data_IF_668597588646
#
_entry.id   IF_668597588646
#
_cell.length_a   1.000
_cell.length_b   1.000
_cell.length_c   1.000
_cell.angle_alpha   90.00
_cell.angle_beta   90.00
_cell.angle_gamma   90.00
#
_symmetry.space_group_name_H-M   'P 1'
#
loop_
_entity.id
_entity.type
_entity.pdbx_description
1 polymer ?
#
# COMPACT_ATOMS: atom_id res chain seq x y z
N UNK A 1 -47.50 6.93 19.19
CA UNK A 1 -46.12 6.10 18.04
C UNK A 1 -45.26 7.03 18.04
N UNK A 2 -44.46 6.95 19.35
CA UNK A 2 -43.17 8.35 19.17
C UNK A 2 -42.37 7.63 19.21
N UNK A 3 -41.89 6.25 20.07
CA UNK A 3 -40.79 5.79 20.96
C UNK A 3 -39.46 5.25 20.12
N UNK A 4 -39.79 4.67 18.85
CA UNK A 4 -38.85 3.95 17.86
C UNK A 4 -37.97 4.37 17.25
N UNK A 5 -37.41 6.38 16.79
CA UNK A 5 -37.36 6.71 15.69
C UNK A 5 -35.86 7.11 16.53
N UNK A 6 -35.60 6.88 17.51
CA UNK A 6 -34.76 7.49 18.17
C UNK A 6 -32.90 6.68 18.95
N UNK A 7 -33.23 5.37 18.67
CA UNK A 7 -32.80 4.42 19.30
C UNK A 7 -31.92 4.21 18.29
N UNK A 8 -31.77 4.09 17.18
CA UNK A 8 -30.92 4.00 15.67
C UNK A 8 -30.03 4.73 15.39
N UNK A 9 -30.71 6.14 15.90
CA UNK A 9 -29.79 7.58 15.90
C UNK A 9 -28.08 7.58 16.99
N UNK A 10 -28.99 6.50 18.00
CA UNK A 10 -28.10 6.81 18.90
C UNK A 10 -26.96 6.05 19.14
N UNK A 11 -27.36 4.85 18.56
CA UNK A 11 -26.64 3.30 18.57
C UNK A 11 -25.80 4.10 17.14
N UNK A 12 -26.56 4.53 16.22
CA UNK A 12 -24.96 5.47 15.13
C UNK A 12 -23.80 6.39 15.76
N UNK A 13 -24.57 6.82 16.30
CA UNK A 13 -23.76 8.55 16.93
C UNK A 13 -22.56 7.82 18.04
N UNK A 14 -22.84 6.59 18.93
CA UNK A 14 -22.19 5.75 19.82
C UNK A 14 -21.53 4.88 19.46
N UNK A 15 -21.61 4.44 18.31
CA UNK A 15 -20.53 3.54 17.75
C UNK A 15 -19.65 4.49 17.02
N UNK A 16 -20.03 5.78 16.12
CA UNK A 16 -19.35 6.50 15.15
C UNK A 16 -18.31 7.38 16.45
N UNK A 17 -18.66 7.62 17.80
CA UNK A 17 -18.26 7.97 18.96
C UNK A 17 -16.67 7.29 19.15
N UNK A 18 -17.52 5.91 19.24
CA UNK A 18 -16.67 4.78 20.15
C UNK A 18 -15.17 4.24 19.04
N UNK A 19 -15.37 4.23 17.86
CA UNK A 19 -14.52 4.11 16.67
C UNK A 19 -14.14 4.91 16.65
N UNK A 20 -14.24 6.70 16.99
CA UNK A 20 -13.24 7.58 16.94
C UNK A 20 -12.29 7.41 18.11
N UNK A 21 -12.67 6.65 19.26
CA UNK A 21 -11.76 6.83 20.83
C UNK A 21 -10.91 6.30 20.19
N UNK A 22 -9.75 7.03 21.25
CA UNK A 22 -8.54 6.17 21.25
C UNK A 22 -8.77 4.78 21.84
N UNK A 23 -9.82 4.53 22.88
CA UNK A 23 -9.96 2.95 23.27
C UNK A 23 -10.16 1.87 22.75
N UNK A 24 -11.08 2.25 21.71
CA UNK A 24 -11.53 1.19 20.31
C UNK A 24 -10.29 1.02 19.94
N UNK A 25 -9.26 1.62 19.79
CA UNK A 25 -8.38 1.17 18.64
C UNK A 25 -6.99 0.59 19.53
N UNK A 26 -6.90 1.02 20.96
CA UNK A 26 -6.27 -0.26 21.59
C UNK A 26 -6.82 -1.71 22.09
N UNK A 27 -8.14 -1.84 21.59
CA UNK A 27 -9.37 -2.79 21.87
C UNK A 27 -8.83 -3.45 20.55
N UNK A 28 -8.59 -2.84 19.51
CA UNK A 28 -8.16 -3.79 18.19
C UNK A 28 -6.87 -4.33 18.44
N UNK A 29 -5.75 -3.47 19.11
CA UNK A 29 -4.63 -4.09 19.48
C UNK A 29 -4.90 -4.97 20.28
N UNK A 30 -5.43 -5.09 21.14
CA UNK A 30 -6.21 -5.95 22.41
C UNK A 30 -6.46 -7.32 22.04
N UNK A 31 -6.93 -7.22 20.58
CA UNK A 31 -8.05 -8.10 19.98
C UNK A 31 -6.91 -9.30 19.39
N UNK A 32 -5.83 -8.93 18.65
CA UNK A 32 -4.84 -8.46 18.09
C UNK A 32 -3.64 -9.87 18.75
N UNK A 33 -4.10 -9.90 20.25
CA UNK A 33 -3.06 -10.23 20.98
C UNK A 33 -3.48 -11.95 21.52
N UNK A 34 -5.08 -12.22 21.49
CA UNK A 34 -6.19 -13.20 21.58
C UNK A 34 -6.21 -14.30 20.20
N UNK A 35 -5.75 -14.39 19.72
CA UNK A 35 -5.78 -14.90 18.35
C UNK A 35 -5.02 -15.94 18.27
N UNK A 36 -3.64 -15.99 18.80
CA UNK A 36 -2.30 -16.62 19.00
C UNK A 36 -2.42 -18.08 19.91
N UNK A 37 -3.89 -18.97 19.67
CA UNK A 37 -3.72 -20.22 20.10
C UNK A 37 -3.01 -21.67 19.59
N UNK A 38 -2.69 -21.41 18.62
CA UNK A 38 -2.36 -23.09 17.56
C UNK A 38 -0.89 -22.73 17.21
N UNK A 39 -0.07 -24.15 17.27
CA UNK A 39 1.30 -23.72 17.40
C UNK A 39 1.75 -24.78 16.61
N UNK A 40 2.47 -24.25 15.56
CA UNK A 40 3.61 -25.40 14.67
C UNK A 40 4.99 -24.00 14.31
N UNK A 41 6.22 -24.85 14.16
CA UNK A 41 7.18 -24.71 14.41
C UNK A 41 7.75 -24.67 12.50
N UNK A 42 8.53 -23.52 12.22
CA UNK A 42 8.99 -23.48 11.18
C UNK A 42 10.32 -22.31 11.12
N UNK A 43 11.52 -22.61 10.00
CA UNK A 43 12.56 -22.02 10.40
C UNK A 43 12.38 -20.73 9.05
N UNK A 44 12.28 -19.32 9.53
CA UNK A 44 11.39 -18.06 8.57
C UNK A 44 12.72 -17.43 7.93
N UNK A 45 11.90 -16.45 6.82
CA UNK A 45 12.64 -15.31 6.82
C UNK A 45 12.37 -14.08 7.99
N UNK A 46 13.91 -13.97 7.52
CA UNK A 46 14.18 -12.29 8.97
C UNK A 46 13.84 -11.14 8.49
N UNK A 47 12.64 -10.50 8.29
CA UNK A 47 12.60 -9.68 8.00
C UNK A 47 13.25 -8.31 7.86
N UNK A 48 13.95 -7.48 6.93
CA UNK A 48 14.91 -6.34 7.42
C UNK A 48 14.03 -5.08 7.97
N UNK A 49 14.27 -4.59 8.76
CA UNK A 49 13.88 -3.45 9.59
C UNK A 49 13.03 -3.75 10.84
N UNK A 50 13.37 -2.89 11.98
CA UNK A 50 12.85 -2.49 13.16
C UNK A 50 11.17 -2.73 12.97
N UNK A 51 10.66 -1.55 11.72
CA UNK A 51 9.21 -1.25 11.69
C UNK A 51 8.78 -2.29 11.26
N UNK A 52 8.94 -3.01 10.01
CA UNK A 52 8.68 -4.37 9.74
C UNK A 52 8.02 -5.51 10.56
N UNK A 53 9.30 -5.69 11.38
CA UNK A 53 9.02 -6.88 12.45
C UNK A 53 8.27 -6.65 13.27
N UNK A 54 7.99 -4.91 13.69
CA UNK A 54 7.06 -5.07 14.88
C UNK A 54 5.60 -5.46 14.25
N UNK A 55 5.34 -5.68 12.71
CA UNK A 55 4.33 -6.09 12.15
C UNK A 55 4.42 -7.44 11.98
N UNK A 56 5.36 -8.19 12.12
CA UNK A 56 5.25 -9.55 11.66
C UNK A 56 5.72 -9.26 10.68
N UNK A 57 6.13 -8.47 9.74
CA UNK A 57 6.87 -8.26 8.53
C UNK A 57 6.22 -8.19 7.29
N UNK A 58 4.69 -7.94 8.17
CA UNK A 58 3.71 -6.86 6.44
C UNK A 58 4.11 -5.49 6.58
N UNK A 59 5.09 -5.75 4.94
CA UNK A 59 5.39 -4.33 4.60
C UNK A 59 5.98 -4.08 3.07
N UNK A 60 4.99 -5.33 2.80
CA UNK A 60 4.85 -5.42 0.82
C UNK A 60 4.47 -4.44 0.42
N UNK A 61 3.17 -3.38 0.88
CA UNK A 61 2.30 -2.78 0.60
C UNK A 61 2.18 -1.31 1.09
N UNK A 62 3.40 -0.99 2.26
CA UNK A 62 3.45 0.22 2.47
C UNK A 62 5.29 0.40 1.70
N UNK A 63 6.52 -0.26 2.42
CA UNK A 63 7.53 -0.30 1.72
C UNK A 63 7.85 1.12 1.20
N UNK A 64 8.18 2.42 2.36
CA UNK A 64 8.17 3.39 2.41
C UNK A 64 9.36 4.06 2.78
N UNK A 65 10.36 3.05 3.18
CA UNK A 65 11.71 3.61 4.07
C UNK A 65 12.80 2.74 3.06
N UNK A 66 13.98 3.00 3.80
CA UNK A 66 15.21 2.58 2.33
C UNK A 66 15.73 1.16 2.77
N UNK A 67 15.08 0.62 4.32
CA UNK A 67 15.17 -0.91 4.68
C UNK A 67 14.25 -1.69 3.54
N UNK A 68 13.19 -1.05 3.52
CA UNK A 68 12.29 -1.78 2.50
C UNK A 68 12.70 -2.16 1.11
N UNK A 69 14.25 -1.90 0.61
CA UNK A 69 14.33 -2.54 -0.24
C UNK A 69 14.86 -3.66 -0.48
N UNK A 70 15.25 -4.63 0.66
CA UNK A 70 14.93 -6.15 0.94
C UNK A 70 13.70 -6.40 1.06
N UNK A 71 12.60 -5.87 1.46
CA UNK A 71 11.29 -6.40 1.20
C UNK A 71 10.52 -6.48 -0.82
N UNK A 72 10.64 -5.27 -0.68
CA UNK A 72 9.81 -5.09 -1.94
C UNK A 72 10.54 -2.98 -2.68
N UNK A 73 11.42 -3.63 -3.49
CA UNK A 73 11.84 -2.29 -4.17
C UNK A 73 10.68 -1.97 -4.97
N UNK A 74 9.63 -2.01 -5.32
CA UNK A 74 8.45 -1.13 -6.07
C UNK A 74 7.82 0.26 -5.27
N UNK A 75 8.03 -0.03 -4.00
CA UNK A 75 7.63 0.78 -2.87
C UNK A 75 8.64 1.51 -2.48
N UNK A 76 9.70 1.75 -2.67
CA UNK A 76 11.24 2.94 -2.37
C UNK A 76 10.99 4.28 -3.40
N UNK A 77 10.14 4.20 -4.70
CA UNK A 77 9.77 5.33 -5.26
C UNK A 77 8.47 6.31 -4.20
N UNK A 78 8.04 5.96 -3.01
CA UNK A 78 7.12 6.48 -2.30
C UNK A 78 8.23 7.35 -0.94
N UNK A 79 9.38 7.04 -1.15
CA UNK A 79 10.17 8.11 -0.29
C UNK A 79 10.83 9.01 -0.57
N UNK A 80 10.22 10.07 0.08
CA UNK A 80 10.43 11.78 -0.47
C UNK A 80 11.77 12.05 0.04
N UNK A 81 12.57 12.58 -0.80
CA UNK A 81 14.30 12.94 -0.31
C UNK A 81 15.21 12.11 -0.55
N UNK A 82 16.05 12.19 0.44
CA UNK A 82 17.54 10.93 0.31
C UNK A 82 16.80 10.39 2.18
N UNK A 83 17.38 9.04 1.85
CA UNK A 83 17.28 8.86 3.37
C UNK A 83 18.11 7.28 3.49
N UNK A 84 18.98 7.18 4.46
CA UNK A 84 19.47 5.94 4.98
C UNK A 84 19.11 5.38 5.99
N UNK A 85 19.47 4.00 6.29
CA UNK A 85 18.73 3.38 7.23
C UNK A 85 19.78 2.20 7.52
N UNK A 86 19.96 2.19 8.46
CA UNK A 86 20.91 0.77 8.93
C UNK A 86 19.77 0.37 10.44
N UNK A 87 20.35 -0.77 10.18
CA UNK A 87 19.70 -2.10 10.75
C UNK A 87 20.49 -3.26 11.51
N UNK A 88 20.15 -3.79 12.82
CA UNK A 88 20.68 -4.72 13.39
C UNK A 88 19.81 -5.40 14.64
N UNK A 89 19.54 -6.87 13.94
CA UNK A 89 19.30 -7.68 14.87
C UNK A 89 20.06 -8.93 15.59
N UNK A 90 20.41 -9.21 16.58
CA UNK A 90 20.63 -10.37 17.64
C UNK A 90 19.75 -11.49 17.22
N UNK A 91 19.36 -12.59 16.49
CA UNK A 91 18.72 -13.63 16.37
C UNK A 91 18.37 -14.60 17.87
N UNK A 92 17.39 -14.74 18.08
CA UNK A 92 18.01 -15.61 19.72
C UNK A 92 18.25 -15.17 21.10
N UNK A 93 18.86 -14.06 21.26
CA UNK A 93 19.83 -13.48 21.98
C UNK A 93 21.27 -14.31 21.31
N UNK A 94 21.91 -15.54 20.41
CA UNK A 94 22.60 -15.84 20.22
C UNK A 94 24.02 -14.76 19.68
N UNK A 95 25.27 -14.77 20.34
CA UNK A 95 26.25 -14.16 20.15
C UNK A 95 26.82 -14.45 18.69
N UNK A 96 26.72 -15.32 18.03
CA UNK A 96 27.50 -15.62 16.91
C UNK A 96 26.94 -15.73 15.76
N UNK A 97 25.52 -15.32 15.85
CA UNK A 97 24.28 -14.78 14.86
C UNK A 97 24.10 -13.38 14.72
N UNK A 98 24.69 -12.58 13.93
CA UNK A 98 24.38 -11.44 13.24
C UNK A 98 23.93 -11.25 12.45
N UNK A 99 22.60 -10.25 12.26
CA UNK A 99 21.96 -9.43 10.87
C UNK A 99 22.36 -8.22 10.98
N UNK A 100 23.01 -7.52 10.09
CA UNK A 100 23.40 -6.01 9.92
C UNK A 100 22.85 -5.29 8.50
N UNK A 101 22.45 -4.60 8.38
CA UNK A 101 22.05 -4.20 7.04
C UNK A 101 21.96 -2.49 6.84
N UNK A 102 22.91 -2.02 5.79
CA UNK A 102 22.83 -0.63 5.68
C UNK A 102 22.50 -0.46 4.35
N UNK A 103 21.15 0.26 3.97
CA UNK A 103 20.41 0.78 2.99
C UNK A 103 20.15 2.05 2.99
N UNK A 104 20.33 2.43 1.52
CA UNK A 104 20.08 4.06 1.19
C UNK A 104 19.05 4.42 -0.53
N UNK A 105 18.76 5.51 -0.01
CA UNK A 105 17.27 5.73 -1.47
C UNK A 105 17.39 6.88 -1.66
N UNK A 106 18.01 7.24 -2.75
CA UNK A 106 18.35 8.23 -3.37
C UNK A 106 17.03 9.30 -4.83
N UNK A 107 17.36 10.18 -4.66
CA UNK A 107 16.53 10.78 -6.09
C UNK A 107 17.28 10.83 -7.04
N UNK A 108 16.73 10.33 -7.48
CA UNK A 108 17.25 10.54 -9.59
C UNK A 108 16.58 10.74 -10.19
N UNK A 109 16.06 12.01 -10.77
CA UNK A 109 15.27 12.36 -11.89
C UNK A 109 13.84 12.41 -11.37
N UNK A 110 13.27 11.68 -12.11
CA UNK A 110 11.92 11.20 -11.98
C UNK A 110 11.45 9.73 -11.04
N UNK A 111 12.62 9.37 -10.54
CA UNK A 111 12.76 7.85 -10.33
C UNK A 111 13.44 8.08 -9.16
N UNK A 112 14.44 6.47 -8.46
CA UNK A 112 15.30 6.55 -7.39
C UNK A 112 15.65 5.29 -7.67
N UNK A 113 17.41 5.59 -6.98
CA UNK A 113 18.16 4.75 -6.96
C UNK A 113 18.27 4.53 -5.64
N UNK A 114 18.77 3.03 -5.55
CA UNK A 114 17.91 2.53 -4.03
C UNK A 114 19.80 1.36 -3.75
N UNK A 115 20.21 1.58 -3.02
CA UNK A 115 21.53 0.98 -2.46
C UNK A 115 20.94 0.08 -1.10
N UNK A 116 21.63 -1.15 -1.11
CA UNK A 116 21.61 -1.37 0.09
C UNK A 116 22.90 -3.12 0.02
N UNK A 117 23.61 -2.88 1.65
CA UNK A 117 24.48 -4.11 1.62
C UNK A 117 23.82 -5.07 2.80
N UNK A 118 23.43 -6.01 3.24
CA UNK A 118 22.63 -7.11 4.43
C UNK A 118 24.42 -8.18 4.87
N UNK A 119 24.37 -8.21 5.51
CA UNK A 119 25.19 -9.03 5.91
C UNK A 119 24.74 -9.83 7.03
N UNK A 120 24.95 -10.95 7.39
CA UNK A 120 24.67 -12.00 8.06
C UNK A 120 25.96 -13.05 8.56
N UNK A 121 25.44 -13.64 9.76
CA UNK A 121 26.77 -14.33 10.46
C UNK A 121 27.96 -13.80 11.55
N UNK A 122 28.91 -14.47 10.89
CA UNK A 122 30.33 -14.38 11.92
C UNK A 122 31.14 -14.75 11.00
N UNK A 123 32.86 -14.79 11.64
CA UNK A 123 33.99 -15.46 11.69
C UNK A 123 34.04 -16.71 10.56
N UNK A 124 33.52 -17.42 10.68
CA UNK A 124 33.57 -18.99 10.35
C UNK A 124 32.51 -18.64 9.40
N UNK A 125 31.60 -18.21 8.91
CA UNK A 125 29.97 -18.26 8.07
C UNK A 125 29.58 -16.57 8.16
N UNK A 126 29.68 -16.25 6.85
CA UNK A 126 29.06 -15.18 6.65
C UNK A 126 28.61 -15.20 5.11
N UNK A 127 27.53 -14.56 4.94
CA UNK A 127 27.01 -14.06 3.96
C UNK A 127 26.22 -12.55 4.01
N UNK A 128 26.39 -12.02 2.69
CA UNK A 128 26.85 -10.73 1.92
C UNK A 128 25.35 -10.90 0.72
N UNK A 129 24.98 -9.40 0.75
CA UNK A 129 23.46 -9.25 -0.21
C UNK A 129 24.29 -8.05 -0.28
N UNK A 130 24.64 -7.95 -1.97
CA UNK A 130 24.65 -6.55 -2.18
C UNK A 130 23.18 -6.29 -3.06
N UNK A 131 22.20 -4.84 -2.76
CA UNK A 131 21.52 -5.11 -3.85
C UNK A 131 21.02 -3.59 -4.65
N UNK A 132 21.25 -3.35 -5.36
CA UNK A 132 21.07 -1.93 -6.32
C UNK A 132 19.44 -2.13 -6.92
N UNK A 133 18.29 -1.26 -6.68
CA UNK A 133 17.02 -1.21 -7.27
C UNK A 133 16.95 0.09 -7.81
N UNK A 134 16.48 -0.05 -8.87
CA UNK A 134 15.78 1.24 -9.39
C UNK A 134 14.34 1.49 -9.45
N UNK A 135 13.77 2.11 -9.02
CA UNK A 135 12.24 2.62 -8.41
C UNK A 135 11.69 3.81 -9.17
N UNK A 136 10.11 3.61 -9.78
CA UNK A 136 9.92 4.66 -10.69
C UNK A 136 8.08 4.74 -9.98
N UNK A 137 7.46 6.05 -9.54
CA UNK A 137 6.02 6.66 -9.14
C UNK A 137 5.35 6.88 -10.90
N UNK A 138 4.57 6.42 -10.94
CA UNK A 138 3.11 7.16 -11.99
C UNK A 138 2.20 7.39 -11.47
N UNK A 139 2.25 8.87 -11.35
CA UNK A 139 0.75 9.81 -10.81
C UNK A 139 0.67 9.66 -9.25
N UNK A 140 1.52 8.98 -8.73
CA UNK A 140 1.59 8.90 -7.48
C UNK A 140 0.44 8.06 -6.61
N UNK A 141 0.69 7.14 -7.66
CA UNK A 141 -0.41 5.78 -7.56
C UNK A 141 0.10 4.63 -7.63
N UNK A 142 0.67 4.18 -9.07
CA UNK A 142 1.38 3.45 -8.84
C UNK A 142 2.97 3.47 -8.75
N UNK A 143 3.76 2.33 -8.46
CA UNK A 143 5.07 2.38 -7.95
C UNK A 143 5.81 1.15 -8.66
N UNK A 144 6.64 1.17 -9.06
CA UNK A 144 6.90 -0.15 -9.33
C UNK A 144 8.74 -0.17 -9.49
N UNK A 145 9.18 -1.28 -9.30
CA UNK A 145 10.56 -1.02 -9.44
C UNK A 145 11.60 -2.92 -9.66
N UNK A 146 12.79 -2.41 -9.80
CA UNK A 146 13.44 -3.48 -10.18
C UNK A 146 15.16 -3.50 -9.20
N UNK A 147 14.95 -4.95 -8.65
CA UNK A 147 16.59 -4.78 -8.22
C UNK A 147 17.33 -5.58 -8.72
N UNK A 148 18.61 -5.52 -8.85
CA UNK A 148 19.79 -6.75 -9.23
C UNK A 148 20.78 -6.80 -7.73
N UNK A 149 20.53 -8.02 -7.63
CA UNK A 149 21.91 -8.34 -5.88
C UNK A 149 22.41 -9.63 -6.35
N UNK A 150 23.64 -9.24 -5.58
CA UNK A 150 24.84 -10.22 -5.59
C UNK A 150 24.65 -10.91 -4.16
N UNK A 151 24.46 -11.73 -4.40
CA UNK A 151 24.62 -12.62 -2.94
C UNK A 151 25.65 -13.56 -2.82
N UNK A 152 26.87 -13.63 -2.17
CA UNK A 152 27.80 -14.55 -1.55
C UNK A 152 28.06 -15.10 -0.39
N UNK A 153 28.36 -16.20 -0.35
CA UNK A 153 28.71 -16.98 0.76
C UNK A 153 29.83 -17.40 1.14
N UNK A 154 30.64 -17.07 2.08
CA UNK A 154 32.20 -17.15 2.63
C UNK A 154 32.12 -18.36 4.04
N UNK A 155 33.20 -19.21 4.10
CA UNK A 155 33.43 -19.97 5.03
C UNK A 155 34.61 -20.50 5.19
N UNK A 156 34.85 -20.55 6.11
CA UNK A 156 36.07 -20.45 6.79
C UNK A 156 37.27 -21.77 6.39
N UNK A 157 37.94 -21.54 6.01
CA UNK A 157 38.55 -23.45 4.97
C UNK A 157 38.13 -23.58 3.80
N UNK A 158 36.78 -23.20 3.59
CA UNK A 158 36.21 -24.13 2.51
C UNK A 158 36.07 -22.89 1.02
N UNK A 159 36.41 -21.61 1.38
CA UNK A 159 36.24 -20.33 0.51
C UNK A 159 34.78 -19.88 0.49
N UNK A 160 34.86 -19.14 -1.01
CA UNK A 160 33.55 -17.89 -0.88
C UNK A 160 32.94 -18.32 -2.41
N UNK A 161 31.93 -18.28 -2.49
CA UNK A 161 31.03 -18.03 -4.15
C UNK A 161 29.70 -17.21 -4.11
N UNK A 162 29.25 -17.07 -4.94
CA UNK A 162 28.44 -16.08 -5.12
C UNK A 162 27.55 -15.84 -6.61
N UNK A 163 26.23 -15.45 -6.81
CA UNK A 163 25.22 -15.51 -7.69
C UNK A 163 24.34 -14.58 -7.89
N UNK A 164 24.46 -14.26 -8.46
CA UNK A 164 23.02 -12.55 -9.35
C UNK A 164 21.86 -13.15 -9.14
N UNK A 165 21.27 -12.34 -8.54
CA UNK A 165 19.61 -12.62 -8.35
C UNK A 165 18.90 -11.41 -8.96
N UNK A 166 17.43 -11.22 -9.01
CA UNK A 166 16.97 -10.46 -10.16
C UNK A 166 15.19 -10.39 -8.84
N UNK A 167 14.95 -9.21 -7.96
CA UNK A 167 14.15 -9.19 -7.60
C UNK A 167 13.20 -7.71 -8.49
N UNK A 168 11.85 -7.71 -8.24
CA UNK A 168 11.04 -7.15 -8.73
C UNK A 168 9.92 -6.86 -7.53
N UNK A 169 9.20 -5.74 -7.93
CA UNK A 169 7.78 -5.45 -7.37
C UNK A 169 7.00 -4.11 -7.70
N UNK A 170 5.71 -3.94 -6.89
CA UNK A 170 5.28 -2.68 -7.03
C UNK A 170 4.29 -2.70 -6.16
N UNK A 171 3.51 -1.04 -5.74
CA UNK A 171 2.71 -1.04 -4.95
C UNK A 171 1.77 -0.07 -5.88
N UNK A 172 0.43 -0.32 -5.84
CA UNK A 172 -0.79 0.42 -6.03
C UNK A 172 -1.34 0.90 -5.15
N UNK A 173 -1.47 2.50 -5.27
CA UNK A 173 -2.74 3.14 -4.11
C UNK A 173 -3.95 3.13 -4.90
N UNK A 174 -4.61 1.82 -4.79
CA UNK A 174 -6.13 1.96 -5.20
C UNK A 174 -7.30 3.56 -5.12
N UNK A 175 -7.27 3.41 -3.19
CA UNK A 175 -8.07 4.81 -3.07
C UNK A 175 -6.80 5.19 -2.24
N UNK A 176 -7.67 6.46 -1.61
CA UNK A 176 -6.66 6.88 -0.07
C UNK A 176 -6.75 6.52 0.69
N UNK A 177 -7.20 4.99 1.29
CA UNK A 177 -7.40 4.45 2.11
C UNK A 177 -6.56 3.05 2.27
N UNK A 178 -6.55 2.59 0.82
CA UNK A 178 -6.49 1.31 0.74
C UNK A 178 -4.92 1.32 -0.64
N UNK A 179 -4.43 0.41 -0.43
CA UNK A 179 -2.87 -0.06 -1.41
C UNK A 179 -2.48 -1.24 -1.23
N UNK A 180 -2.36 -1.92 -2.43
CA UNK A 180 -2.03 -3.49 -2.48
C UNK A 180 -0.47 -3.51 -3.18
N UNK A 181 0.26 -4.06 -2.62
CA UNK A 181 1.58 -4.42 -3.19
C UNK A 181 2.29 -5.82 -3.57
N UNK A 182 2.91 -6.39 -3.91
CA UNK A 182 3.68 -7.24 -4.55
C UNK A 182 5.17 -6.87 -4.47
N UNK A 183 5.49 -7.91 -4.24
CA UNK A 183 6.96 -8.59 -4.15
C UNK A 183 7.34 -9.86 -4.59
N UNK A 184 8.47 -10.26 -5.80
CA UNK A 184 9.18 -11.72 -6.54
C UNK A 184 10.84 -11.29 -5.38
N UNK A 185 11.22 -11.81 -4.96
CA UNK A 185 12.59 -12.09 -4.98
C UNK A 185 13.12 -13.28 -4.95
N UNK A 186 14.09 -13.48 -6.01
CA UNK A 186 15.33 -14.47 -7.08
C UNK A 186 14.41 -15.00 -8.32
N UNK A 187 13.73 -14.05 -8.70
CA UNK A 187 12.54 -14.63 -9.93
C UNK A 187 13.53 -15.12 -11.11
N UNK A 188 14.86 -15.31 -10.84
CA UNK A 188 15.75 -16.21 -11.54
C UNK A 188 16.22 -17.28 -10.85
N UNK A 189 15.85 -17.31 -9.79
CA UNK A 189 16.32 -18.89 -9.08
C UNK A 189 17.86 -19.56 -9.29
N UNK A 190 18.60 -18.24 -8.96
CA UNK A 190 20.32 -18.32 -8.95
C UNK A 190 20.41 -20.22 -7.87
N UNK A 191 21.61 -20.08 -8.28
CA UNK A 191 22.25 -21.14 -7.42
C UNK A 191 23.51 -20.95 -7.20
N UNK A 192 23.96 -21.08 -5.83
CA UNK A 192 25.44 -20.68 -5.14
C UNK A 192 25.63 -22.20 -4.88
N UNK A 193 27.40 -22.18 -4.42
CA UNK A 193 27.93 -23.32 -4.07
C UNK A 193 28.40 -24.14 -4.84
N UNK A 194 29.45 -25.13 -4.50
CA UNK A 194 29.61 -26.11 -5.61
C UNK A 194 28.51 -27.55 -5.60
N UNK A 195 27.71 -27.54 -4.63
CA UNK A 195 26.25 -28.31 -4.79
C UNK A 195 24.86 -27.91 -5.81
N UNK A 196 25.77 -26.33 -6.26
CA UNK A 196 24.36 -25.64 -7.07
C UNK A 196 23.22 -25.62 -6.38
N UNK A 197 23.14 -25.28 -4.80
CA UNK A 197 21.96 -25.18 -4.39
C UNK A 197 21.16 -23.92 -4.78
N UNK A 198 20.22 -24.17 -4.83
CA UNK A 198 19.29 -22.71 -5.26
C UNK A 198 18.96 -22.29 -3.83
N UNK A 199 18.99 -20.84 -4.55
CA UNK A 199 18.58 -19.84 -3.13
C UNK A 199 16.94 -19.83 -3.51
N UNK A 200 16.41 -19.22 -2.27
CA UNK A 200 14.82 -19.08 -1.94
C UNK A 200 14.56 -18.37 -2.99
N UNK A 201 13.52 -18.59 -3.54
CA UNK A 201 12.27 -18.00 -4.55
C UNK A 201 10.91 -17.76 -3.58
N UNK A 202 11.05 -16.16 -3.81
CA UNK A 202 9.81 -16.10 -2.49
C UNK A 202 8.53 -14.68 -3.30
N UNK A 203 7.77 -14.91 -2.94
CA UNK A 203 6.78 -14.00 -3.31
C UNK A 203 5.88 -13.87 -2.09
N UNK A 204 5.94 -12.22 -2.26
CA UNK A 204 5.05 -11.47 -1.33
C UNK A 204 3.87 -10.77 -1.62
N UNK A 205 2.58 -11.08 -1.21
CA UNK A 205 1.31 -10.17 -1.92
C UNK A 205 1.09 -9.61 -0.74
N UNK A 206 0.33 -8.16 -0.67
CA UNK A 206 -0.27 -7.59 0.79
C UNK A 206 -1.11 -6.38 0.38
N UNK A 207 -1.59 -6.35 1.29
CA UNK A 207 -3.04 -4.59 1.69
C UNK A 207 -2.61 -4.17 2.37
N UNK A 208 -2.52 -2.93 2.40
CA UNK A 208 -2.82 -1.98 3.23
C UNK A 208 -3.96 -1.19 3.63
N UNK A 209 -4.66 -0.89 4.78
CA UNK A 209 -5.66 -0.57 5.18
C UNK A 209 -5.43 1.24 6.01
N UNK A 210 -5.95 2.43 5.05
CA UNK A 210 -5.75 3.65 6.29
C UNK A 210 -7.25 3.67 7.07
N UNK A 211 -7.89 2.98 7.50
CA UNK A 211 -9.38 3.34 8.45
C UNK A 211 -9.02 4.70 9.18
N UNK A 212 -8.13 5.12 9.65
CA UNK A 212 -7.83 6.76 10.24
C UNK A 212 -6.73 7.09 9.87
N UNK A 213 -6.09 8.48 10.26
CA UNK A 213 -5.19 9.24 9.72
C UNK A 213 -4.05 8.71 10.46
N UNK A 214 -4.46 8.14 11.49
CA UNK A 214 -3.11 7.85 12.77
C UNK A 214 -3.08 6.62 12.86
N UNK A 215 -4.01 5.26 12.35
CA UNK A 215 -3.57 3.62 11.78
C UNK A 215 -3.59 2.94 10.73
N UNK A 216 -2.72 1.99 10.26
CA UNK A 216 -2.20 1.19 9.55
C UNK A 216 -2.89 -0.13 9.73
N UNK A 217 -3.41 -0.42 8.57
CA UNK A 217 -3.87 -2.33 9.27
C UNK A 217 -3.21 -2.81 7.96
N UNK A 218 -2.16 -4.00 8.34
CA UNK A 218 -1.78 -5.06 7.29
C UNK A 218 -1.92 -6.49 7.45
N UNK A 219 -2.02 -6.83 5.87
CA UNK A 219 -2.42 -7.86 5.70
C UNK A 219 -1.04 -8.84 4.79
N UNK A 220 -0.45 -9.60 4.60
CA UNK A 220 0.50 -10.09 4.03
C UNK A 220 0.71 -11.66 3.89
N UNK A 221 0.35 -11.93 2.34
CA UNK A 221 0.33 -13.52 2.39
C UNK A 221 2.00 -13.35 1.47
N UNK A 222 3.05 -14.49 2.75
CA UNK A 222 4.26 -14.56 2.31
C UNK A 222 4.14 -15.96 1.36
N UNK A 223 5.15 -16.17 0.64
CA UNK A 223 5.12 -17.80 -0.16
C UNK A 223 6.63 -17.94 -0.42
N UNK A 224 7.70 -18.43 0.14
CA UNK A 224 9.13 -19.46 -0.48
C UNK A 224 8.11 -20.71 -1.19
N UNK A 225 8.99 -20.66 -1.71
CA UNK A 225 8.65 -21.57 -2.96
C UNK A 225 8.58 -23.07 -2.28
N UNK A 226 9.50 -23.09 -1.42
CA UNK A 226 9.85 -24.53 -0.74
C UNK A 226 8.88 -25.07 0.44
N UNK A 227 8.42 -23.73 0.84
CA UNK A 227 8.21 -23.97 2.28
C UNK A 227 6.66 -23.84 2.31
N UNK A 228 5.46 -23.70 3.19
CA UNK A 228 4.16 -23.50 3.43
C UNK A 228 3.85 -22.10 3.64
N UNK A 229 2.65 -21.28 3.11
CA UNK A 229 2.34 -19.92 2.51
C UNK A 229 2.68 -19.62 4.93
N UNK A 230 2.94 -18.22 4.56
CA UNK A 230 2.69 -17.35 5.84
C UNK A 230 1.37 -16.33 5.55
N UNK A 231 0.89 -16.63 6.60
CA UNK A 231 -0.04 -15.43 6.67
C UNK A 231 -0.08 -14.25 7.45
N UNK A 232 0.36 -13.15 7.28
CA UNK A 232 0.93 -12.27 8.56
C UNK A 232 0.11 -11.00 8.46
N UNK A 233 -0.15 -10.45 9.44
CA UNK A 233 -1.29 -9.75 9.84
C UNK A 233 -0.64 -8.08 11.06
N UNK A 234 -0.56 -6.99 10.62
CA UNK A 234 0.03 -5.92 11.16
C UNK A 234 -0.88 -4.69 11.42
N UNK A 235 -0.34 -3.92 12.32
CA UNK A 235 -1.23 -2.85 13.18
C UNK A 235 -0.10 -1.36 12.92
N UNK A 236 -0.18 -0.37 12.93
CA UNK A 236 0.45 0.47 13.17
C UNK A 236 -0.37 1.84 13.73
N UNK A 237 0.15 1.73 14.87
CA UNK A 237 -0.97 3.22 15.56
C UNK A 237 -0.08 4.53 16.10
N UNK A 238 0.01 5.57 15.33
CA UNK A 238 0.40 7.01 15.72
C UNK A 238 -0.08 7.17 17.31
N UNK A 239 0.46 7.31 18.01
CA UNK A 239 0.20 7.40 19.37
C UNK A 239 0.12 9.12 19.40
N UNK A 240 1.29 9.47 18.60
CA UNK A 240 1.84 10.85 19.00
C UNK A 240 2.13 11.14 16.91
N UNK A 241 2.37 12.44 16.81
CA UNK A 241 2.79 11.98 15.57
C UNK A 241 4.75 11.99 15.41
N UNK A 242 5.09 12.28 16.53
CA UNK A 242 6.59 11.41 16.74
C UNK A 242 6.29 9.99 17.27
N UNK A 243 5.71 9.47 17.73
CA UNK A 243 5.88 8.45 18.55
C UNK A 243 4.39 7.05 17.89
N UNK A 244 5.01 6.04 17.26
CA UNK A 244 3.90 5.07 16.71
C UNK A 244 4.23 3.62 17.28
N UNK A 245 2.98 3.13 17.71
CA UNK A 245 3.49 1.65 18.42
C UNK A 245 2.81 0.77 17.22
N UNK A 246 3.38 -0.28 17.57
CA UNK A 246 3.36 -1.57 16.35
C UNK A 246 3.07 -2.53 17.02
N UNK A 247 1.93 -3.48 16.51
CA UNK A 247 2.04 -5.08 16.95
C UNK A 247 1.40 -6.30 15.39
N UNK A 248 2.16 -7.49 15.40
CA UNK A 248 1.45 -8.14 14.44
C UNK A 248 1.94 -9.53 14.82
N UNK A 249 0.76 -10.22 14.17
CA UNK A 249 1.12 -11.93 14.52
C UNK A 249 1.24 -12.44 12.76
N UNK A 250 2.06 -13.80 12.35
CA UNK A 250 1.82 -14.57 11.87
C UNK A 250 1.72 -16.00 12.26
N UNK A 251 1.42 -16.57 11.22
CA UNK A 251 0.68 -18.11 11.32
C UNK A 251 1.63 -19.08 10.90
N UNK A 252 2.85 -19.11 10.65
CA UNK A 252 3.69 -19.92 10.38
C UNK A 252 4.94 -19.72 9.98
N UNK A 253 6.23 -20.03 11.12
CA UNK A 253 5.57 -20.28 12.04
C UNK A 253 4.68 -18.97 13.12
N UNK A 254 3.80 -19.62 13.95
CA UNK A 254 2.90 -18.68 14.67
C UNK A 254 3.82 -17.96 15.69
N UNK A 255 4.07 -16.41 15.10
CA UNK A 255 4.77 -15.59 16.07
C UNK A 255 3.84 -14.26 16.46
N UNK A 256 3.86 -13.98 17.74
CA UNK A 256 3.82 -12.46 17.90
C UNK A 256 4.65 -11.60 17.97
N UNK A 257 4.78 -10.25 17.66
CA UNK A 257 6.01 -9.32 17.68
C UNK A 257 5.02 -7.60 17.98
N UNK A 258 5.86 -7.07 18.61
CA UNK A 258 5.92 -5.80 19.37
C UNK A 258 7.03 -5.05 18.90
N UNK A 259 6.14 -3.82 18.96
CA UNK A 259 7.36 -2.30 18.56
C UNK A 259 7.61 -0.80 18.95
N UNK A 260 7.97 -0.11 19.09
CA UNK A 260 7.86 1.25 18.47
C UNK A 260 8.41 1.96 17.69
N UNK A 261 7.89 3.22 17.13
CA UNK A 261 9.22 4.00 16.47
C UNK A 261 8.85 5.20 16.92
N UNK A 262 10.13 5.98 17.28
CA UNK A 262 10.36 7.28 17.46
C UNK A 262 10.60 8.56 16.13
N UNK A 263 9.99 9.43 16.20
CA UNK A 263 10.97 10.59 15.05
C UNK A 263 11.27 11.92 15.58
N UNK A 264 12.52 12.41 15.69
CA UNK A 264 13.00 13.21 16.14
C UNK A 264 13.62 14.45 15.35
N UNK A 265 12.31 14.78 14.55
CA UNK A 265 13.59 15.81 13.34
C UNK A 265 13.48 15.05 12.25
N UNK A 266 14.96 14.94 11.82
CA UNK A 266 15.43 13.89 10.28
C UNK A 266 15.93 12.63 11.02
N UNK A 267 15.74 12.61 12.48
CA UNK A 267 15.89 10.78 12.82
C UNK A 267 14.82 9.71 13.23
N UNK A 268 14.85 8.83 13.01
CA UNK A 268 13.51 8.07 13.29
C UNK A 268 14.63 6.25 13.98
N UNK A 269 14.07 6.55 14.99
CA UNK A 269 14.69 5.27 15.90
C UNK A 269 13.59 3.85 16.36
N UNK A 270 13.93 3.09 15.17
CA UNK A 270 12.10 1.98 15.53
C UNK A 270 13.18 0.90 16.30
N UNK A 271 12.24 0.32 17.18
CA UNK A 271 13.02 -1.08 17.79
C UNK A 271 11.98 -1.82 18.29
N UNK A 272 12.09 -3.68 17.86
CA UNK A 272 11.04 -4.40 18.24
C UNK A 272 11.83 -5.43 18.66
N UNK A 273 10.49 -6.46 18.64
CA UNK A 273 11.24 -7.85 19.39
C UNK A 273 9.93 -8.38 18.84
N UNK A 274 10.34 -9.73 18.59
CA UNK A 274 9.21 -11.39 18.28
C UNK A 274 9.47 -12.29 19.03
N UNK A 275 8.39 -13.21 19.08
CA UNK A 275 8.58 -14.25 19.82
C UNK A 275 8.67 -15.61 18.96
N UNK A 276 9.66 -16.65 19.48
CA UNK A 276 9.54 -17.41 18.84
C UNK A 276 9.28 -18.53 19.75
N UNK A 277 8.23 -20.11 19.55
CA UNK A 277 7.98 -20.81 20.56
C UNK A 277 8.68 -21.42 20.95
N UNK A 278 9.94 -21.35 20.42
CA UNK A 278 11.11 -22.79 21.23
C UNK A 278 12.36 -22.03 21.41
N UNK A 279 12.75 -20.66 20.17
CA UNK A 279 14.21 -19.98 20.52
C UNK A 279 14.04 -18.92 21.25
N UNK A 280 12.98 -18.56 22.19
CA UNK A 280 12.84 -17.48 22.98
C UNK A 280 12.47 -16.16 21.90
N UNK A 281 12.90 -15.08 22.65
CA UNK A 281 13.05 -13.68 22.12
C UNK A 281 13.61 -12.77 21.35
N UNK A 282 13.37 -12.93 20.34
CA UNK A 282 14.59 -11.75 19.10
C UNK A 282 14.28 -10.59 19.36
N UNK A 283 14.95 -9.51 19.31
CA UNK A 283 15.18 -8.07 19.27
C UNK A 283 15.78 -7.56 17.99
N UNK A 284 15.50 -6.30 17.80
CA UNK A 284 16.17 -5.43 16.61
C UNK A 284 15.36 -4.08 16.44
N UNK A 285 17.28 -3.44 16.11
CA UNK A 285 16.56 -2.22 16.22
C UNK A 285 17.05 -1.17 15.02
N UNK A 286 16.02 -0.20 14.07
CA UNK A 286 16.85 0.96 13.13
C UNK A 286 16.64 1.71 13.17
N UNK A 287 18.06 2.49 12.94
CA UNK A 287 18.19 4.13 12.84
C UNK A 287 18.03 4.08 11.62
N UNK A 288 17.62 5.67 11.05
CA UNK A 288 16.83 5.95 9.82
C UNK A 288 17.08 7.75 10.29
N UNK A 289 18.07 8.17 8.82
CA UNK A 289 18.24 9.83 8.39
C UNK A 289 17.42 10.31 7.43
N UNK A 290 16.62 11.25 7.34
CA UNK A 290 15.49 11.79 6.29
C UNK A 290 16.20 12.78 5.82
N UNK A 291 16.71 13.04 4.37
CA UNK A 291 16.99 14.48 4.14
C UNK A 291 16.21 14.73 3.11
N UNK A 292 15.43 15.89 3.76
CA UNK A 292 14.43 16.88 3.02
C UNK A 292 15.00 17.94 1.84
N UNK A 293 14.62 17.10 0.83
CA UNK A 293 14.44 18.73 -0.04
C UNK A 293 12.97 18.93 0.30
N UNK A 294 12.89 20.08 0.05
CA UNK A 294 10.90 20.68 0.57
C UNK A 294 10.40 20.36 -0.79
N UNK A 295 10.05 19.67 -1.21
CA UNK A 295 9.21 20.23 -2.43
C UNK A 295 8.67 20.99 -2.22
N UNK A 296 8.70 22.19 -3.20
CA UNK A 296 8.16 23.71 -3.20
C UNK A 296 6.54 23.69 -2.91
N UNK A 297 6.50 23.75 -2.25
CA UNK A 297 4.62 24.29 -1.33
C UNK A 297 4.15 25.40 -2.43
N UNK A 298 4.08 24.83 -3.83
CA UNK A 298 4.06 26.06 -4.79
C UNK A 298 2.46 25.61 -5.56
N UNK A 299 2.03 24.19 -5.57
CA UNK A 299 0.82 23.56 -6.34
C UNK A 299 0.49 22.70 -5.20
N UNK A 300 -0.23 23.45 -4.43
CA UNK A 300 -1.78 23.35 -3.27
C UNK A 300 -2.17 21.84 -4.49
N UNK A 301 -1.88 20.70 -3.76
CA UNK A 301 -2.57 19.33 -3.68
C UNK A 301 -3.86 19.80 -2.82
N UNK A 302 -5.03 20.18 -3.89
CA UNK A 302 -6.15 20.61 -3.72
C UNK A 302 -6.64 18.96 -2.56
N UNK A 303 -6.76 19.97 -1.10
CA UNK A 303 -7.11 18.77 -0.06
C UNK A 303 -8.63 18.49 -0.78
N UNK A 304 -9.13 16.93 -0.94
CA UNK A 304 -10.65 16.61 -1.09
C UNK A 304 -11.23 16.91 0.85
N UNK A 305 -11.68 18.11 0.05
CA UNK A 305 -12.85 19.25 1.05
C UNK A 305 -13.49 17.98 1.72
N UNK A 306 -13.70 17.70 2.75
CA UNK A 306 -14.77 16.37 3.75
C UNK A 306 -16.05 17.61 3.45
N UNK A 307 -16.74 17.25 2.40
CA UNK A 307 -18.38 18.00 2.34
C UNK A 307 -18.88 17.87 4.05
N UNK A 308 -18.63 18.66 4.59
CA UNK A 308 -19.58 18.82 5.62
C UNK A 308 -21.01 18.87 5.26
N UNK A 309 -21.76 18.14 5.98
CA UNK A 309 -23.46 18.46 5.21
C UNK A 309 -24.20 19.54 5.75
N UNK A 310 -24.49 20.91 5.02
CA UNK A 310 -25.38 21.59 5.97
C UNK A 310 -26.44 21.66 6.30
N UNK A 311 -26.95 21.65 7.13
CA UNK A 311 -28.87 21.43 7.91
C UNK A 311 -28.93 22.69 7.49
N UNK A 312 -30.31 22.58 6.89
CA UNK A 312 -31.59 22.93 6.84
C UNK A 312 -31.38 24.23 6.41
N UNK A 313 -31.69 25.21 5.55
CA UNK A 313 -33.31 25.84 5.56
C UNK A 313 -33.96 26.27 4.20
N UNK A 314 -35.51 26.11 3.32
CA UNK A 314 -35.94 27.27 2.97
C UNK A 314 -36.21 28.39 3.09
N UNK A 315 -35.86 29.31 2.40
CA UNK A 315 -36.35 30.84 2.33
C UNK A 315 -36.06 31.36 0.50
N UNK A 316 -37.05 31.41 0.33
CA UNK A 316 -37.22 31.71 -1.00
C UNK A 316 -37.23 33.83 -1.28
N UNK A 317 -36.35 34.21 -1.96
CA UNK A 317 -36.73 35.83 -2.56
C UNK A 317 -35.68 35.74 -3.52
N UNK A 318 -35.97 36.01 -4.48
CA UNK A 318 -35.31 36.88 -6.00
C UNK A 318 -34.46 38.15 -6.00
N UNK A 319 -34.13 37.99 -6.81
CA UNK A 319 -33.62 39.30 -7.38
C UNK A 319 -32.07 39.10 -7.99
N UNK A 320 -32.12 39.11 -9.23
CA UNK A 320 -31.10 39.51 -10.40
C UNK A 320 -29.63 40.20 -9.75
N UNK A 321 -28.57 39.84 -10.94
CA UNK A 321 -28.78 39.82 -12.24
C UNK A 321 -27.04 39.30 -12.97
N UNK A 322 -26.89 38.68 -13.96
CA UNK A 322 -26.06 38.62 -14.64
C UNK A 322 -24.44 38.26 -14.50
N UNK A 323 -23.97 37.30 -14.97
CA UNK A 323 -22.96 36.93 -15.92
C UNK A 323 -23.33 35.46 -16.37
N UNK A 324 -23.24 35.29 -18.08
CA UNK A 324 -23.22 33.78 -18.48
C UNK A 324 -22.36 33.38 -18.47
N UNK A 325 -22.11 31.95 -18.02
CA UNK A 325 -21.10 30.82 -17.97
C UNK A 325 -22.29 29.97 -18.57
N UNK A 326 -22.22 29.65 -19.96
CA UNK A 326 -23.02 28.68 -20.57
C UNK A 326 -22.59 27.08 -19.68
N UNK A 327 -23.24 26.89 -18.30
CA UNK A 327 -22.95 25.16 -18.22
C UNK A 327 -23.89 24.31 -19.22
N UNK A 328 -23.10 23.88 -20.01
CA UNK A 328 -23.32 22.47 -21.16
C UNK A 328 -23.81 21.34 -20.13
N UNK A 329 -25.26 21.53 -19.84
CA UNK A 329 -26.09 20.22 -19.47
C UNK A 329 -25.58 19.08 -20.51
N UNK A 330 -25.28 17.97 -19.42
CA UNK A 330 -24.73 17.03 -20.26
C UNK A 330 -25.75 16.82 -21.18
N UNK A 331 -26.22 15.65 -22.34
CA UNK A 331 -26.95 14.96 -22.87
C UNK A 331 -27.73 13.39 -21.92
N UNK A 332 -28.32 13.71 -21.31
CA UNK A 332 -28.86 12.04 -20.63
C UNK A 332 -29.25 10.72 -21.60
N UNK A 333 -27.91 9.53 -21.63
CA UNK A 333 -28.71 9.00 -22.82
C UNK A 333 -29.20 8.12 -22.09
N UNK A 334 -29.93 8.02 -21.16
CA UNK A 334 -31.10 7.13 -20.71
C UNK A 334 -32.29 7.70 -21.27
N UNK A 335 -32.40 9.36 -21.46
CA UNK A 335 -33.57 9.96 -21.54
C UNK A 335 -33.85 10.78 -22.93
N UNK A 336 -32.45 10.68 -23.54
CA UNK A 336 -32.18 11.62 -24.59
C UNK A 336 -33.63 11.10 -25.67
N UNK A 337 -33.98 12.26 -26.55
CA UNK A 337 -34.57 12.06 -27.61
C UNK A 337 -33.82 11.61 -28.62
N UNK A 338 -33.99 11.49 -30.00
CA UNK A 338 -33.17 11.13 -31.24
C UNK A 338 -32.63 12.07 -31.47
N UNK A 339 -33.26 13.31 -31.45
CA UNK A 339 -32.65 14.62 -31.89
C UNK A 339 -31.65 14.84 -31.18
N UNK A 340 -31.97 14.93 -29.74
CA UNK A 340 -30.96 15.12 -28.46
C UNK A 340 -29.66 14.63 -28.98
N UNK A 341 -29.99 12.77 -28.97
CA UNK A 341 -28.53 12.26 -29.02
C UNK A 341 -27.53 12.59 -30.59
N UNK A 342 -28.30 13.27 -31.22
CA UNK A 342 -27.70 13.50 -32.22
C UNK A 342 -26.79 15.07 -32.67
N UNK A 343 -27.30 15.55 -31.46
CA UNK A 343 -26.43 16.75 -31.39
C UNK A 343 -24.65 16.23 -30.74
N UNK A 344 -24.85 15.20 -30.13
CA UNK A 344 -23.43 14.74 -30.28
C UNK A 344 -22.39 14.73 -30.87
N UNK A 345 -20.98 14.95 -30.86
CA UNK A 345 -20.34 14.99 -31.95
C UNK A 345 -19.72 13.55 -32.69
N UNK A 346 -20.27 13.46 -33.63
CA UNK A 346 -20.14 11.93 -34.04
C UNK A 346 -21.02 11.01 -33.90
N UNK A 347 -21.86 11.02 -33.38
CA UNK A 347 -23.17 10.15 -33.19
C UNK A 347 -24.14 10.88 -34.77
N UNK A 348 -24.27 10.14 -35.48
CA UNK A 348 -25.19 9.91 -36.17
C UNK A 348 -26.98 9.62 -36.36
N UNK A 349 -27.80 9.61 -37.33
CA UNK A 349 -28.91 8.75 -37.32
C UNK A 349 -29.24 7.44 -37.05
N UNK A 350 -27.93 6.57 -37.76
CA UNK A 350 -28.13 5.40 -37.42
C UNK A 350 -27.17 4.75 -35.85
N UNK A 351 -26.44 6.08 -35.25
CA UNK A 351 -26.04 5.51 -33.93
C UNK A 351 -27.00 6.08 -33.18
N UNK A 352 -28.16 6.96 -33.11
CA UNK A 352 -28.89 7.73 -32.23
C UNK A 352 -30.08 6.47 -32.31
N UNK A 353 -30.37 5.60 -33.44
CA UNK A 353 -31.54 4.79 -33.19
C UNK A 353 -30.37 3.73 -32.47
N UNK A 354 -29.19 2.99 -32.92
CA UNK A 354 -28.70 2.13 -32.30
C UNK A 354 -28.58 2.50 -30.22
N UNK A 355 -28.78 3.51 -30.24
CA UNK A 355 -28.36 3.72 -29.12
C UNK A 355 -29.84 3.61 -27.92
N UNK A 356 -30.84 4.22 -28.63
CA UNK A 356 -32.24 3.88 -28.27
C UNK A 356 -32.80 2.30 -28.33
N UNK A 357 -32.50 1.98 -29.45
CA UNK A 357 -32.71 0.47 -29.07
C UNK A 357 -31.85 -0.46 -28.24
N UNK A 358 -30.48 -0.09 -28.24
CA UNK A 358 -29.67 -0.95 -26.98
C UNK A 358 -30.75 -1.19 -25.95
N UNK A 359 -31.20 0.52 -25.40
CA UNK A 359 -31.53 0.75 -23.65
C UNK A 359 -32.82 0.40 -23.80
N UNK A 360 -33.58 0.33 -25.11
CA UNK A 360 -35.54 -0.68 -25.08
C UNK A 360 -35.09 -2.39 -24.43
N UNK A 361 -33.62 -2.38 -25.41
CA UNK A 361 -33.72 -4.20 -25.16
C UNK A 361 -32.83 -4.17 -23.83
N UNK A 362 -32.32 -3.79 -23.69
CA UNK A 362 -30.96 -4.14 -22.26
C UNK A 362 -31.38 -3.60 -21.22
N UNK A 363 -32.22 -2.72 -21.36
CA UNK A 363 -32.09 -1.80 -19.84
C UNK A 363 -31.65 -0.13 -19.85
N UNK A 364 -31.69 0.38 -18.75
CA UNK A 364 -30.82 1.42 -18.98
C UNK A 364 -29.62 1.38 -18.77
N UNK A 365 -28.59 2.39 -19.50
CA UNK A 365 -26.97 2.55 -19.02
C UNK A 365 -26.97 3.18 -17.68
N UNK A 366 -26.02 2.42 -16.82
CA UNK A 366 -25.67 2.65 -15.73
C UNK A 366 -24.25 3.29 -15.24
N UNK A 367 -22.96 3.02 -16.72
CA UNK A 367 -22.23 4.06 -16.86
C UNK A 367 -22.38 4.83 -18.08
N UNK A 368 -21.98 5.39 -18.25
CA UNK A 368 -21.61 6.55 -19.38
C UNK A 368 -20.62 5.27 -20.59
N UNK A 369 -19.94 4.67 -19.80
CA UNK A 369 -18.93 4.00 -20.99
C UNK A 369 -19.68 2.76 -21.32
N UNK A 370 -21.12 2.32 -20.90
CA UNK A 370 -22.00 1.03 -21.44
C UNK A 370 -22.22 1.43 -22.69
N UNK A 371 -22.02 2.51 -23.17
CA UNK A 371 -22.26 2.88 -24.74
C UNK A 371 -21.19 2.07 -26.04
N UNK A 372 -19.86 1.39 -24.86
CA UNK A 372 -19.05 0.52 -25.75
C UNK A 372 -19.63 -0.81 -26.00
N UNK A 373 -20.86 -1.00 -25.71
CA UNK A 373 -21.40 -2.01 -25.45
C UNK A 373 -22.09 -2.32 -27.07
N UNK A 374 -22.26 -1.04 -27.98
CA UNK A 374 -23.04 -1.26 -29.11
C UNK A 374 -22.01 -1.16 -30.18
N UNK A 375 -22.18 -1.91 -31.16
CA UNK A 375 -21.12 -2.48 -32.41
C UNK A 375 -20.32 -1.67 -32.70
N UNK A 376 -20.74 -0.39 -33.28
CA UNK A 376 -20.71 1.00 -34.05
C UNK A 376 -20.04 2.07 -32.93
N UNK A 377 -20.01 1.57 -31.95
CA UNK A 377 -19.25 2.97 -30.85
C UNK A 377 -18.12 2.36 -30.17
N UNK A 378 -16.81 3.13 -31.03
CA UNK A 378 -15.62 2.51 -30.31
C UNK A 378 -15.50 3.62 -29.56
N UNK A 379 -13.77 3.52 -29.12
CA UNK A 379 -13.69 3.78 -28.24
C UNK A 379 -13.36 5.21 -28.58
N UNK A 380 -12.89 5.92 -30.11
CA UNK A 380 -12.28 6.51 -30.90
C UNK A 380 -14.07 7.98 -30.49
N UNK A 381 -15.30 7.22 -30.80
CA UNK A 381 -16.10 7.93 -30.89
C UNK A 381 -16.48 8.33 -29.08
N UNK A 382 -16.24 7.40 -28.13
CA UNK A 382 -16.50 7.32 -27.09
C UNK A 382 -16.18 8.75 -26.14
N UNK A 383 -14.55 8.94 -26.71
CA UNK A 383 -13.73 9.78 -26.05
C UNK A 383 -14.06 11.26 -26.29
N UNK A 384 -15.46 11.20 -27.72
CA UNK A 384 -15.21 12.75 -28.21
C UNK A 384 -16.44 13.21 -27.40
N UNK A 385 -17.52 12.26 -27.01
CA UNK A 385 -18.81 11.99 -26.38
C UNK A 385 -18.76 12.55 -25.48
N UNK A 386 -18.11 11.47 -24.06
CA UNK A 386 -18.02 11.38 -22.81
C UNK A 386 -18.21 12.39 -21.78
N UNK A 387 -17.83 13.81 -22.01
CA UNK A 387 -17.62 14.91 -21.53
C UNK A 387 -19.17 15.56 -21.66
N UNK A 388 -20.03 15.50 -22.91
CA UNK A 388 -20.65 15.74 -23.04
C UNK A 388 -22.79 15.16 -22.85
N UNK A 389 -22.25 13.93 -22.26
CA UNK A 389 -22.94 12.70 -21.85
C UNK A 389 -23.05 12.51 -20.17
N UNK A 390 -24.39 12.29 -19.78
CA UNK A 390 -24.46 11.86 -18.70
C UNK A 390 -25.52 10.61 -18.62
N UNK A 391 -25.76 9.74 -17.15
CA UNK A 391 -26.40 8.75 -17.57
C UNK A 391 -27.83 9.13 -16.06
N UNK A 392 -27.80 9.93 -15.41
CA UNK A 392 -28.51 10.82 -14.55
C UNK A 392 -28.48 12.18 -14.79
N UNK A 393 -29.76 12.27 -15.03
CA UNK A 393 -29.93 14.14 -14.76
C UNK A 393 -29.09 14.87 -13.71
N UNK A 394 -28.60 15.97 -14.03
CA UNK A 394 -27.95 16.22 -12.62
C UNK A 394 -29.28 17.82 -12.41
N UNK A 395 -29.73 16.97 -11.40
CA UNK A 395 -31.04 18.04 -10.90
C UNK A 395 -30.30 19.55 -10.78
N UNK A 396 -30.36 20.35 -11.56
CA UNK A 396 -30.34 21.60 -10.94
C UNK A 396 -30.68 21.90 -9.47
N UNK A 397 -30.43 22.32 -9.15
CA UNK A 397 -30.59 22.66 -7.59
C UNK A 397 -29.84 23.26 -6.51
#
# INVERSE_FOLDING_TARGET
MIVKRNISELEFQTVSKFQSSRIFWLLLIGINLLICRNLQAGLGDFPVGARSLAMAGTYVALANTADALFLNPGGLSQITGTEISLFYQKPFGLDDVNIGSVSASFPLWRTRLNLGLLSLGNSLYQEQVFLIAYSKSYQERIYCGIGLKYQSVEIAGYGSDGTLGIDIGWVVAIHQQLSLGFAAKNINRPSIGKSREKLPQTFSTGLALYPHPRMILNLEIFKDVRFEQEIRFGVEFKAFDNLALRTGTANNPSRFSAGFGIRVNRFTVDYAFFTHNDLGLTQQMSFSIHFGRKREEGKKAKKPVIAEVPKKSMDLSLETQSDSVTVTQGININTASHEELKKLPGIGEKLASLIIEYREKNGPFLETRDLLNIRRIGMKTFEKIKAQIVVRDIANK
#
